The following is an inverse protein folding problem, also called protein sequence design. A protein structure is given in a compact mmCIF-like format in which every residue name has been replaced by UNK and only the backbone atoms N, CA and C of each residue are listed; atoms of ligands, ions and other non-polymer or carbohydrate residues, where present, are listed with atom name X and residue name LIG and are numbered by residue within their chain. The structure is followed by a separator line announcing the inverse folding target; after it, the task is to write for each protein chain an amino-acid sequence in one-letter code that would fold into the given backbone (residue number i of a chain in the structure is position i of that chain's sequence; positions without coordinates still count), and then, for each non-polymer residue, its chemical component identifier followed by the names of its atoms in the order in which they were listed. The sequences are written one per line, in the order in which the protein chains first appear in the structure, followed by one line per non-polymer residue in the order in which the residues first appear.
data_IF_266151310697
#
_entry.id   IF_266151310697
#
_cell.length_a   1.000
_cell.length_b   1.000
_cell.length_c   1.000
_cell.angle_alpha   90.00
_cell.angle_beta   90.00
_cell.angle_gamma   90.00
#
_symmetry.space_group_name_H-M   'P 1'
#
loop_
_entity.id
_entity.type
_entity.pdbx_description
1 polymer ?
#
# COMPACT_ATOMS: atom_id res chain seq x y z
N UNK A 1 -12.94 -20.29 12.69
CA UNK A 1 -13.89 -19.06 11.34
C UNK A 1 -12.54 -18.10 11.68
N UNK A 2 -12.05 -17.58 10.87
CA UNK A 2 -11.04 -16.12 10.48
C UNK A 2 -12.06 -14.84 11.59
N UNK A 3 -11.01 -14.33 12.49
CA UNK A 3 -12.10 -13.16 13.10
C UNK A 3 -12.15 -12.19 11.46
N UNK A 4 -12.77 -11.07 12.21
CA UNK A 4 -12.71 -9.99 11.43
C UNK A 4 -11.51 -8.91 11.50
N UNK A 5 -10.46 -9.42 11.87
CA UNK A 5 -9.69 -8.56 12.83
C UNK A 5 -8.61 -9.08 11.52
N UNK A 6 -8.48 -10.72 11.69
CA UNK A 6 -7.65 -11.11 10.67
C UNK A 6 -7.91 -10.86 9.20
N UNK A 7 -8.99 -11.24 9.00
CA UNK A 7 -9.51 -10.82 7.73
C UNK A 7 -9.41 -9.43 7.17
N UNK A 8 -9.33 -8.51 7.81
CA UNK A 8 -8.50 -6.86 7.68
C UNK A 8 -7.39 -6.55 7.53
N UNK A 9 -6.55 -7.49 8.04
CA UNK A 9 -4.68 -7.76 8.03
C UNK A 9 -4.25 -7.92 6.69
N UNK A 10 -5.46 -9.29 5.98
CA UNK A 10 -4.46 -10.03 5.38
C UNK A 10 -5.21 -8.70 4.13
N UNK A 11 -6.13 -7.76 3.97
CA UNK A 11 -6.49 -7.11 3.16
C UNK A 11 -5.77 -6.24 3.12
N UNK A 12 -5.26 -5.30 4.13
CA UNK A 12 -4.68 -4.82 4.56
C UNK A 12 -2.96 -4.39 3.54
N UNK A 13 -2.52 -6.02 3.94
CA UNK A 13 -1.24 -6.46 3.60
C UNK A 13 -1.77 -6.79 1.92
N UNK A 14 -2.89 -7.04 1.16
CA UNK A 14 -3.18 -7.34 -0.19
C UNK A 14 -2.69 -5.59 -1.06
N UNK A 15 -3.52 -4.39 -0.44
CA UNK A 15 -3.64 -3.55 -0.92
C UNK A 15 -1.78 -2.59 -0.62
N UNK A 16 -1.34 -3.22 0.25
CA UNK A 16 -0.27 -2.82 0.37
C UNK A 16 1.30 -3.29 -0.71
N UNK A 17 0.67 -4.63 -0.92
CA UNK A 17 1.60 -5.01 -2.05
C UNK A 17 0.31 -4.50 -3.60
N UNK A 18 -0.19 -3.82 -3.74
CA UNK A 18 -0.99 -3.73 -4.74
C UNK A 18 -0.37 -1.67 -4.71
N UNK A 19 -0.08 -1.46 -3.95
CA UNK A 19 0.48 -0.01 -3.66
C UNK A 19 1.86 -0.37 -4.14
N UNK A 20 2.64 -0.59 -3.70
CA UNK A 20 4.44 -1.32 -4.22
C UNK A 20 4.25 -1.46 -5.81
N UNK A 21 3.52 -2.44 -6.52
CA UNK A 21 3.60 -2.38 -7.89
C UNK A 21 3.06 -1.20 -8.27
N UNK A 22 2.21 -0.43 -7.90
CA UNK A 22 1.65 0.61 -8.11
C UNK A 22 3.10 1.93 -8.47
N UNK A 23 3.70 2.02 -7.33
CA UNK A 23 5.15 2.59 -7.27
C UNK A 23 6.21 2.30 -8.40
N UNK A 24 6.55 0.95 -8.33
CA UNK A 24 7.32 0.00 -9.32
C UNK A 24 6.75 0.75 -10.47
N UNK A 25 5.94 0.52 -10.93
CA UNK A 25 5.61 0.99 -12.10
C UNK A 25 5.68 2.94 -12.46
N UNK A 26 5.42 3.53 -11.51
CA UNK A 26 5.60 4.80 -11.71
C UNK A 26 7.25 5.14 -11.55
N UNK A 27 8.16 4.38 -11.03
CA UNK A 27 9.54 4.31 -10.93
C UNK A 27 9.87 4.22 -12.57
N UNK A 28 9.33 2.92 -13.16
CA UNK A 28 9.51 2.35 -14.28
C UNK A 28 9.15 3.72 -15.71
N UNK A 29 7.98 4.52 -15.63
CA UNK A 29 7.52 5.49 -16.46
C UNK A 29 8.89 6.43 -16.33
N UNK A 30 8.82 7.08 -14.88
CA UNK A 30 10.06 8.16 -14.59
C UNK A 30 11.48 7.99 -15.28
N UNK A 31 11.47 6.35 -15.12
CA UNK A 31 12.58 6.19 -15.86
C UNK A 31 12.91 6.18 -17.19
N UNK A 32 11.59 5.70 -18.08
CA UNK A 32 11.69 5.85 -19.39
C UNK A 32 11.75 7.50 -19.78
N UNK A 33 11.10 8.17 -19.07
CA UNK A 33 10.77 9.43 -19.32
C UNK A 33 12.42 10.25 -19.39
N UNK A 34 13.49 10.08 -18.26
CA UNK A 34 14.52 10.32 -18.38
C UNK A 34 15.47 10.07 -19.55
N UNK A 35 15.37 8.76 -19.88
CA UNK A 35 16.10 8.16 -20.94
C UNK A 35 15.89 8.54 -22.48
N UNK A 36 14.72 9.09 -22.65
CA UNK A 36 14.34 10.24 -23.95
C UNK A 36 14.33 11.47 -24.05
N UNK A 37 14.62 12.00 -22.27
CA UNK A 37 14.95 13.14 -22.03
C UNK A 37 16.61 13.52 -22.50
N UNK A 38 17.05 12.13 -21.62
CA UNK A 38 18.65 12.23 -22.55
C UNK A 38 18.65 12.07 -23.91
N UNK A 39 17.92 11.12 -24.71
CA UNK A 39 18.39 11.04 -26.41
C UNK A 39 17.81 12.27 -26.43
N UNK A 40 17.04 13.52 -26.45
CA UNK A 40 16.26 14.33 -26.95
C UNK A 40 17.87 15.76 -26.66
N UNK A 41 18.41 15.58 -25.05
CA UNK A 41 19.72 16.36 -24.88
C UNK A 41 21.19 16.30 -25.42
N UNK A 42 20.73 14.69 -25.96
CA UNK A 42 21.79 14.83 -26.98
C UNK A 42 22.45 14.31 -28.34
N UNK A 43 20.67 14.49 -28.91
CA UNK A 43 20.29 14.97 -30.39
C UNK A 43 20.63 16.11 -30.49
N UNK A 44 20.06 17.18 -29.69
CA UNK A 44 20.19 18.80 -29.44
C UNK A 44 21.66 19.39 -29.85
N UNK A 45 22.50 18.51 -28.49
CA UNK A 45 24.13 18.66 -28.43
C UNK A 45 24.64 19.01 -29.73
N UNK A 46 24.79 17.51 -30.25
CA UNK A 46 25.32 16.92 -31.63
C UNK A 46 24.70 18.04 -32.77
N UNK A 47 23.31 18.10 -32.64
CA UNK A 47 23.06 19.50 -33.50
C UNK A 47 23.91 20.83 -33.31
N UNK A 48 23.53 21.46 -32.07
CA UNK A 48 24.41 22.87 -31.81
C UNK A 48 26.01 22.38 -31.79
N UNK A 49 26.94 21.61 -32.12
CA UNK A 49 28.40 21.31 -32.14
C UNK A 49 28.18 21.15 -33.88
N UNK A 50 27.04 20.68 -34.48
CA UNK A 50 27.24 20.85 -36.27
C UNK A 50 28.00 19.27 -36.30
N UNK A 51 28.16 18.31 -35.18
CA UNK A 51 28.50 17.25 -35.37
C UNK A 51 26.99 16.23 -35.29
N UNK A 52 26.69 16.49 -36.66
CA UNK A 52 25.56 15.16 -36.71
C UNK A 52 25.87 13.85 -36.63
N UNK A 53 25.32 13.10 -35.97
CA UNK A 53 25.58 11.41 -35.62
C UNK A 53 26.36 11.27 -36.58
N UNK A 54 27.23 10.17 -37.07
CA UNK A 54 27.99 9.30 -38.04
C UNK A 54 26.68 8.78 -38.81
N UNK A 55 26.43 9.38 -40.08
CA UNK A 55 25.53 8.33 -41.22
C UNK A 55 24.11 9.04 -40.57
N UNK A 56 23.63 10.11 -40.22
CA UNK A 56 22.58 10.65 -40.01
C UNK A 56 22.25 11.75 -40.89
N UNK A 57 21.55 12.02 -41.60
CA UNK A 57 21.39 13.29 -42.46
C UNK A 57 20.47 14.31 -40.94
N UNK A 58 20.36 15.44 -41.45
CA UNK A 58 19.27 16.37 -40.60
C UNK A 58 18.34 16.11 -40.67
N UNK A 59 17.77 15.62 -41.63
CA UNK A 59 16.02 15.38 -41.62
C UNK A 59 15.77 13.70 -40.88
N UNK A 60 16.44 12.93 -40.83
CA UNK A 60 16.69 12.19 -39.99
C UNK A 60 16.79 12.22 -38.85
N UNK A 61 17.41 13.47 -37.92
CA UNK A 61 17.91 13.69 -36.70
C UNK A 61 16.54 13.69 -36.67
N UNK A 62 15.36 15.44 -37.17
CA UNK A 62 14.53 16.17 -37.17
C UNK A 62 13.10 15.29 -37.05
N UNK A 63 13.25 13.94 -37.16
CA UNK A 63 12.22 13.15 -36.95
C UNK A 63 12.15 12.01 -36.05
N UNK A 64 13.44 11.69 -35.28
CA UNK A 64 13.83 11.24 -34.55
C UNK A 64 13.59 11.94 -33.10
N UNK A 65 13.64 13.31 -32.99
CA UNK A 65 13.47 14.75 -32.06
C UNK A 65 12.07 14.65 -32.15
N UNK A 66 10.98 14.34 -33.29
CA UNK A 66 9.87 14.75 -33.12
C UNK A 66 8.95 13.59 -32.56
N UNK A 67 9.93 12.03 -32.98
CA UNK A 67 9.11 11.01 -32.19
C UNK A 67 9.42 11.13 -31.16
N UNK A 68 10.96 11.40 -30.19
CA UNK A 68 11.05 11.50 -29.13
C UNK A 68 10.29 12.19 -28.44
N UNK A 69 10.18 13.50 -29.10
CA UNK A 69 9.56 14.65 -28.20
C UNK A 69 8.09 14.22 -28.08
N UNK A 70 7.52 13.88 -28.74
CA UNK A 70 5.71 13.12 -28.90
C UNK A 70 5.49 12.14 -27.97
N UNK A 71 6.93 10.82 -28.05
CA UNK A 71 6.90 9.82 -27.26
C UNK A 71 7.38 10.36 -25.33
N UNK A 72 7.77 11.73 -25.13
CA UNK A 72 7.89 11.64 -23.86
C UNK A 72 6.45 12.75 -23.22
N UNK A 73 6.38 13.59 -23.99
CA UNK A 73 4.92 13.51 -23.87
C UNK A 73 3.78 12.83 -23.11
N UNK A 74 4.33 11.57 -24.08
CA UNK A 74 2.89 10.37 -23.60
C UNK A 74 3.13 9.92 -22.26
N UNK A 75 4.82 9.56 -22.19
CA UNK A 75 5.09 8.97 -21.06
C UNK A 75 5.01 9.90 -19.80
N UNK A 76 5.01 11.09 -20.05
CA UNK A 76 4.51 12.27 -18.96
C UNK A 76 3.66 12.05 -18.31
N UNK A 77 2.33 11.57 -19.02
CA UNK A 77 1.23 12.00 -18.86
C UNK A 77 0.73 10.96 -18.84
N UNK A 78 1.51 9.39 -19.15
CA UNK A 78 1.07 8.47 -18.06
C UNK A 78 1.89 7.90 -16.38
N UNK A 79 2.84 8.84 -16.52
CA UNK A 79 3.03 9.27 -15.15
C UNK A 79 2.77 10.03 -14.33
N UNK A 80 2.11 11.23 -14.64
CA UNK A 80 1.42 11.43 -14.31
C UNK A 80 -0.12 11.12 -13.23
N UNK A 81 -0.77 10.55 -14.20
CA UNK A 81 -1.90 9.59 -13.98
C UNK A 81 -1.55 8.12 -13.50
N UNK A 82 -0.38 8.05 -13.03
CA UNK A 82 0.13 6.99 -12.33
C UNK A 82 0.21 7.18 -10.99
N UNK A 83 0.70 8.62 -10.95
CA UNK A 83 1.17 9.21 -9.63
C UNK A 83 -0.25 9.91 -8.69
N UNK A 84 -1.07 9.99 -9.64
CA UNK A 84 -2.43 10.18 -8.85
C UNK A 84 -3.21 8.96 -8.52
N UNK A 85 -2.57 7.66 -9.17
CA UNK A 85 -2.75 6.38 -8.67
C UNK A 85 -2.16 5.69 -7.26
N UNK A 86 -1.16 6.41 -7.64
CA UNK A 86 -0.47 6.11 -6.37
C UNK A 86 -0.84 6.85 -4.84
N UNK A 87 -1.54 8.18 -5.38
CA UNK A 87 -1.60 8.66 -3.94
C UNK A 87 -3.39 8.04 -3.91
N UNK A 88 -3.74 7.48 -4.35
CA UNK A 88 -4.91 6.77 -4.17
C UNK A 88 -5.10 5.85 -3.26
N UNK A 89 -4.16 5.20 -3.76
CA UNK A 89 -3.81 3.89 -3.15
C UNK A 89 -2.78 3.99 -1.88
N UNK A 90 -2.11 4.97 -1.72
CA UNK A 90 -1.80 5.24 -0.42
C UNK A 90 -2.91 5.96 0.65
N UNK A 91 -3.78 6.73 -0.02
CA UNK A 91 -4.98 6.88 0.90
C UNK A 91 -5.73 5.54 1.61
N UNK A 92 -6.31 5.33 0.30
CA UNK A 92 -6.74 4.12 0.73
C UNK A 92 -5.75 2.76 2.02
N UNK A 93 -4.68 2.88 1.67
CA UNK A 93 -4.00 1.78 2.64
C UNK A 93 -3.93 2.50 4.11
N UNK A 94 -3.74 3.87 4.25
CA UNK A 94 -4.27 4.53 5.33
C UNK A 94 -5.33 3.93 5.97
N UNK A 95 -6.46 4.15 5.29
CA UNK A 95 -7.92 4.01 5.63
C UNK A 95 -8.12 2.31 5.94
N UNK A 96 -7.73 2.04 5.20
CA UNK A 96 -7.45 0.43 5.93
C UNK A 96 -6.81 -0.34 7.44
N UNK A 97 -5.78 0.62 6.97
CA UNK A 97 -4.62 0.49 8.62
C UNK A 97 -4.99 0.74 9.53
N UNK A 98 -6.23 1.68 9.39
CA UNK A 98 -6.91 2.01 10.78
C UNK A 98 -7.78 1.81 11.02
N UNK A 99 -8.52 0.94 9.72
CA UNK A 99 -9.86 0.15 10.23
C UNK A 99 -9.58 -1.30 10.66
N UNK A 100 -7.87 -1.65 10.48
CA UNK A 100 -7.68 -3.15 11.17
C UNK A 100 -6.97 -2.53 12.55
N UNK A 101 -6.86 -1.64 12.66
CA UNK A 101 -6.53 -1.10 14.07
C UNK A 101 -7.25 -1.12 15.05
N UNK A 102 -8.22 -0.58 14.91
CA UNK A 102 -9.63 -0.51 15.92
C UNK A 102 -10.50 -1.78 15.71
N UNK A 103 -10.27 -2.57 14.60
CA UNK A 103 -10.85 -4.35 14.51
C UNK A 103 -9.90 -5.37 15.75
N UNK A 104 -8.44 -4.67 15.59
CA UNK A 104 -7.49 -5.73 16.57
C UNK A 104 -7.77 -5.30 17.88
N UNK A 105 -7.69 -3.82 18.03
CA UNK A 105 -8.02 -3.44 19.97
C UNK A 105 -9.49 -4.40 20.01
N UNK A 106 -10.42 -3.93 19.27
CA UNK A 106 -11.86 -5.04 19.75
C UNK A 106 -11.44 -5.83 20.17
N UNK A 107 -11.04 -6.94 19.13
CA UNK A 107 -10.56 -8.42 19.39
C UNK A 107 -9.62 -8.78 20.13
N UNK A 108 -8.91 -8.12 20.89
CA UNK A 108 -8.20 -8.08 22.35
C UNK A 108 -9.19 -7.58 23.60
N UNK A 109 -9.75 -6.61 23.42
CA UNK A 109 -11.06 -6.28 24.55
C UNK A 109 -11.75 -7.20 24.38
N UNK A 110 -12.45 -8.05 23.83
CA UNK A 110 -13.64 -9.24 23.25
C UNK A 110 -12.53 -10.14 24.39
N UNK A 111 -11.55 -10.18 24.22
CA UNK A 111 -10.62 -11.91 24.19
C UNK A 111 -10.77 -11.66 25.99
N UNK A 112 -10.00 -10.01 26.35
CA UNK A 112 -9.70 -10.16 27.71
C UNK A 112 -10.94 -10.27 28.50
N UNK A 113 -12.64 -9.87 28.16
CA UNK A 113 -13.96 -9.67 28.75
C UNK A 113 -14.26 -11.19 28.92
N UNK A 114 -13.57 -12.16 28.12
CA UNK A 114 -14.14 -13.80 27.62
C UNK A 114 -13.20 -14.40 28.85
N UNK A 115 -12.08 -13.75 29.19
CA UNK A 115 -10.97 -14.18 29.93
C UNK A 115 -11.61 -14.16 31.46
N UNK A 116 -12.20 -12.43 32.07
CA UNK A 116 -12.14 -12.25 33.10
C UNK A 116 -13.89 -13.21 33.64
N UNK A 117 -14.78 -13.24 32.53
CA UNK A 117 -15.92 -13.90 32.66
C UNK A 117 -15.55 -15.25 32.90
N UNK A 118 -14.53 -15.68 32.61
CA UNK A 118 -14.57 -16.79 32.53
C UNK A 118 -13.65 -17.87 34.17
N UNK A 119 -13.24 -16.73 34.46
CA UNK A 119 -12.45 -16.37 35.79
C UNK A 119 -13.41 -16.36 36.62
N UNK A 120 -14.47 -15.28 36.40
CA UNK A 120 -15.38 -15.35 37.79
C UNK A 120 -16.82 -15.90 37.98
N UNK A 121 -16.66 -16.68 36.18
CA UNK A 121 -17.91 -17.65 36.10
C UNK A 121 -17.22 -19.48 37.62
N UNK A 122 -15.87 -19.56 36.83
CA UNK A 122 -15.43 -20.60 37.93
C UNK A 122 -14.83 -20.33 39.60
N UNK A 123 -14.82 -18.74 39.75
CA UNK A 123 -14.85 -18.72 41.30
C UNK A 123 -16.47 -18.34 41.74
N UNK A 124 -17.44 -17.99 41.27
CA UNK A 124 -19.14 -18.33 41.30
C UNK A 124 -19.43 -19.88 41.86
N UNK A 125 -18.67 -20.75 41.01
CA UNK A 125 -19.34 -22.32 40.47
C UNK A 125 -18.08 -22.85 42.31
N UNK A 126 -16.86 -22.70 42.11
CA UNK A 126 -16.68 -22.64 43.14
C UNK A 126 -17.27 -21.88 44.74
N UNK A 127 -17.53 -20.46 44.37
CA UNK A 127 -18.47 -20.40 46.12
C UNK A 127 -19.44 -20.49 46.64
N UNK A 128 -20.59 -21.42 44.98
CA UNK A 128 -22.10 -21.80 45.29
C UNK A 128 -21.21 -23.38 45.66
N UNK A 129 -19.88 -24.08 45.62
CA UNK A 129 -19.17 -25.60 46.19
C UNK A 129 -18.51 -24.81 47.62
N UNK A 130 -18.68 -24.02 48.34
CA UNK A 130 -17.93 -23.73 49.72
C UNK A 130 -18.82 -22.76 50.15
N UNK A 131 -19.92 -22.43 49.77
CA UNK A 131 -21.27 -22.23 50.73
C UNK A 131 -21.47 -23.16 51.81
N UNK A 132 -20.56 -23.41 52.96
CA UNK A 132 -21.00 -24.15 54.11
C UNK A 132 -22.35 -24.96 54.37
N UNK A 133 -22.60 -25.88 54.72
CA UNK A 133 -23.67 -26.23 55.32
C UNK A 133 -24.43 -25.16 56.81
N UNK A 134 -25.55 -24.56 56.45
CA UNK A 134 -25.44 -23.74 58.17
C UNK A 134 -25.35 -24.93 58.95
N UNK A 135 -24.63 -24.73 59.93
CA UNK A 135 -24.72 -25.68 60.97
C UNK A 135 -26.40 -25.48 61.87
N UNK A 136 -27.42 -26.15 61.32
CA UNK A 136 -28.42 -26.41 62.69
C UNK A 136 -28.34 -26.82 64.13
N UNK A 137 -27.80 -25.87 64.75
CA UNK A 137 -27.79 -26.41 66.32
C UNK A 137 -28.86 -25.58 66.98
N UNK A 138 -30.31 -26.27 67.51
CA UNK A 138 -31.13 -26.72 68.22
C UNK A 138 -31.64 -25.77 69.36
N UNK A 139 -32.48 -25.74 70.15
CA UNK A 139 -32.77 -27.24 71.22
C UNK A 139 -33.40 -28.30 70.33
#
# INVERSE_FOLDING_TARGET
MESRADKLGRIVSLVKLQLRLSEWQLAQLRQQERTMQDEQAWLVGTLNEGKAPAGSSSDSIARRLNKTSVGARAVQERASMQLDKVRSETRRVKQLEEVARVALADKLRDAEKRSLEDITGTHAAVRDLTRRPASRNKP
#
